data_IF_570781315936
#
_entry.id   IF_570781315936
#
_cell.length_a   1.000
_cell.length_b   1.000
_cell.length_c   1.000
_cell.angle_alpha   90.00
_cell.angle_beta   90.00
_cell.angle_gamma   90.00
#
_symmetry.space_group_name_H-M   'P 1'
#
loop_
_entity.id
_entity.type
_entity.pdbx_description
1 polymer ?
#
# COMPACT_ATOMS: atom_id res chain seq x y z
N UNK A 1 -11.59 -19.67 24.19
CA UNK A 1 -11.10 -18.37 24.09
C UNK A 1 -9.73 -18.21 23.61
N UNK A 2 -9.55 -17.49 22.57
CA UNK A 2 -8.90 -17.31 21.81
C UNK A 2 -7.20 -17.22 23.09
N UNK A 3 -5.53 -17.28 22.64
CA UNK A 3 -4.70 -16.94 23.52
C UNK A 3 -4.13 -15.59 23.42
N UNK A 4 -4.44 -14.96 22.52
CA UNK A 4 -4.68 -13.41 22.40
C UNK A 4 -5.62 -12.50 22.09
N UNK A 5 -6.89 -13.08 21.67
CA UNK A 5 -8.01 -12.06 21.67
C UNK A 5 -8.69 -11.27 22.73
N UNK A 6 -8.17 -11.56 23.67
CA UNK A 6 -8.60 -10.95 24.70
C UNK A 6 -7.50 -10.19 26.00
N UNK A 7 -6.30 -10.35 25.51
CA UNK A 7 -5.00 -10.60 26.51
C UNK A 7 -3.65 -9.60 25.83
N UNK A 8 -4.11 -8.23 25.68
CA UNK A 8 -2.56 -7.03 25.45
C UNK A 8 -1.20 -7.40 25.70
N UNK A 9 -1.55 -7.71 26.86
CA UNK A 9 0.00 -7.83 27.42
C UNK A 9 0.48 -9.23 26.42
N UNK A 10 0.01 -10.33 26.23
CA UNK A 10 0.57 -11.32 25.33
C UNK A 10 1.27 -10.60 24.11
N UNK A 11 -0.31 -10.08 24.01
CA UNK A 11 0.35 -9.23 22.23
C UNK A 11 1.87 -8.47 22.21
N UNK A 12 1.35 -7.60 23.25
CA UNK A 12 2.48 -6.49 23.94
C UNK A 12 4.19 -7.47 23.88
N UNK A 13 4.14 -8.66 24.43
CA UNK A 13 5.26 -9.60 24.46
C UNK A 13 5.94 -10.15 23.57
N UNK A 14 5.28 -10.08 21.90
CA UNK A 14 5.14 -10.60 20.62
C UNK A 14 6.28 -9.85 20.34
N UNK A 15 6.68 -8.49 20.63
CA UNK A 15 7.58 -7.73 20.43
C UNK A 15 8.66 -7.04 21.13
N UNK A 16 10.12 -6.80 20.88
CA UNK A 16 10.97 -6.80 21.99
C UNK A 16 11.65 -5.60 21.95
N UNK A 17 11.43 -4.34 20.78
CA UNK A 17 12.13 -3.53 20.41
C UNK A 17 12.69 -4.27 19.09
N UNK A 18 13.58 -5.37 19.16
CA UNK A 18 14.91 -5.72 18.44
C UNK A 18 14.70 -6.96 17.86
N UNK A 19 13.54 -7.90 18.42
CA UNK A 19 13.03 -8.92 18.05
C UNK A 19 11.69 -8.90 18.08
N UNK A 20 11.26 -10.06 16.58
CA UNK A 20 9.42 -10.35 16.78
C UNK A 20 9.29 -11.84 16.75
N UNK A 21 8.46 -12.30 17.56
CA UNK A 21 8.06 -13.45 17.97
C UNK A 21 7.15 -13.93 16.66
N UNK A 22 7.47 -15.46 16.17
CA UNK A 22 7.48 -16.02 14.88
C UNK A 22 5.71 -15.91 14.93
N UNK A 23 5.00 -15.80 15.60
CA UNK A 23 3.67 -16.07 15.67
C UNK A 23 2.99 -14.80 15.35
N UNK A 24 3.17 -13.60 15.44
CA UNK A 24 3.36 -12.23 14.81
C UNK A 24 3.24 -12.66 12.90
N UNK A 25 3.59 -13.30 12.47
CA UNK A 25 3.44 -14.27 11.14
C UNK A 25 2.71 -15.41 10.63
N UNK A 26 2.49 -16.39 11.37
CA UNK A 26 1.72 -17.45 11.51
C UNK A 26 0.78 -17.92 12.19
N UNK A 27 0.19 -16.86 13.21
CA UNK A 27 -0.55 -17.66 14.13
C UNK A 27 -2.04 -17.04 13.10
N UNK A 28 -3.07 -17.69 13.12
CA UNK A 28 -4.06 -17.41 12.67
C UNK A 28 -5.00 -16.43 13.44
N UNK A 29 -5.10 -16.46 14.71
CA UNK A 29 -5.70 -15.84 15.83
C UNK A 29 -5.44 -14.67 15.25
N UNK A 30 -4.04 -13.84 15.52
CA UNK A 30 -3.81 -12.60 15.46
C UNK A 30 -3.69 -12.26 14.05
N UNK A 31 -3.93 -13.34 12.92
CA UNK A 31 -4.19 -12.20 11.90
C UNK A 31 -5.79 -11.80 11.42
N UNK A 32 -6.61 -12.69 12.12
CA UNK A 32 -8.16 -12.44 12.68
C UNK A 32 -8.22 -11.07 13.15
N UNK A 33 -7.32 -10.82 14.39
CA UNK A 33 -6.95 -9.38 15.27
C UNK A 33 -6.36 -8.75 14.54
N UNK A 34 -5.72 -8.92 13.61
CA UNK A 34 -5.42 -7.77 12.40
C UNK A 34 -6.46 -7.27 11.82
N UNK A 35 -7.23 -7.69 11.21
CA UNK A 35 -8.71 -7.77 10.56
C UNK A 35 -9.37 -6.82 11.40
N UNK A 36 -9.78 -7.05 12.78
CA UNK A 36 -10.88 -6.45 13.63
C UNK A 36 -9.71 -4.97 14.03
N UNK A 37 -8.55 -4.81 14.34
CA UNK A 37 -8.34 -3.47 15.18
C UNK A 37 -6.90 -3.08 14.14
N UNK A 38 -6.10 -3.67 13.63
CA UNK A 38 -5.19 -3.10 12.68
C UNK A 38 -5.93 -2.32 11.34
N UNK A 39 -6.81 -2.73 10.91
CA UNK A 39 -6.92 -3.00 9.75
C UNK A 39 -8.20 -2.43 9.49
N UNK A 40 -9.14 -1.99 10.38
CA UNK A 40 -10.21 -1.19 10.79
C UNK A 40 -9.92 -0.08 11.43
N UNK A 41 -8.77 0.44 12.23
CA UNK A 41 -8.33 1.18 12.68
C UNK A 41 -7.84 2.32 12.07
N UNK A 42 -6.51 2.08 11.33
CA UNK A 42 -5.75 2.75 9.77
C UNK A 42 -6.11 3.03 9.12
N UNK A 43 -5.93 4.10 8.70
CA UNK A 43 -6.06 4.65 7.09
C UNK A 43 -5.37 3.84 6.47
N UNK A 44 -6.24 2.90 5.46
CA UNK A 44 -6.28 2.10 4.21
C UNK A 44 -6.69 2.30 3.12
N UNK A 45 -5.64 2.61 2.18
CA UNK A 45 -5.62 2.98 0.58
C UNK A 45 -6.85 1.96 0.02
N UNK A 46 -7.85 2.15 -0.53
CA UNK A 46 -8.60 1.71 -0.97
C UNK A 46 -8.47 1.56 -2.87
N UNK A 47 -8.53 2.58 -3.09
CA UNK A 47 -8.38 3.03 -4.52
C UNK A 47 -7.68 4.51 -5.06
N UNK A 48 -7.68 5.10 -6.67
CA UNK A 48 -7.59 6.36 -6.68
C UNK A 48 -8.52 6.60 -7.85
N UNK A 49 -8.96 8.38 -7.86
CA UNK A 49 -10.48 8.61 -7.91
C UNK A 49 -10.66 8.69 -9.51
N UNK A 50 -9.12 8.37 -10.33
CA UNK A 50 -9.42 8.18 -11.77
C UNK A 50 -9.82 6.43 -12.03
N UNK A 51 -9.98 5.83 -10.98
CA UNK A 51 -10.86 5.04 -11.21
C UNK A 51 -11.97 4.69 -11.61
N UNK A 52 -12.86 5.72 -10.51
CA UNK A 52 -14.10 6.17 -10.87
C UNK A 52 -14.20 7.69 -11.54
N UNK A 53 -13.83 7.90 -12.74
CA UNK A 53 -14.18 9.20 -13.27
C UNK A 53 -15.12 10.00 -13.60
N UNK A 54 -16.50 8.71 -13.90
CA UNK A 54 -17.95 9.47 -14.06
C UNK A 54 -18.84 8.97 -12.85
N UNK A 55 -20.26 9.67 -12.60
CA UNK A 55 -20.76 9.27 -12.20
C UNK A 55 -21.62 7.91 -12.15
N UNK A 56 -21.20 7.20 -11.02
CA UNK A 56 -21.78 5.94 -11.28
C UNK A 56 -20.67 5.00 -11.15
N UNK A 57 -19.16 5.30 -11.89
CA UNK A 57 -18.39 4.65 -11.49
C UNK A 57 -18.32 4.10 -10.44
N UNK A 58 -17.93 2.77 -10.69
CA UNK A 58 -17.62 2.20 -9.18
C UNK A 58 -15.82 1.39 -9.23
N UNK A 59 -15.26 1.27 -8.25
CA UNK A 59 -14.42 0.36 -7.97
C UNK A 59 -14.59 -0.48 -6.41
N UNK A 60 -14.40 -1.69 -6.68
CA UNK A 60 -14.27 -3.26 -5.69
C UNK A 60 -13.27 -3.65 -5.32
N UNK A 61 -13.27 -3.08 -4.03
CA UNK A 61 -11.66 -4.12 -3.24
C UNK A 61 -12.00 -4.41 -2.09
N UNK A 62 -11.70 -4.41 -1.32
CA UNK A 62 -11.13 -4.85 0.41
C UNK A 62 -10.77 -3.85 1.50
N UNK A 63 -11.47 -3.59 2.52
CA UNK A 63 -9.59 -2.72 3.63
C UNK A 63 -10.14 -4.58 4.83
N UNK A 64 -8.89 -5.04 5.03
CA UNK A 64 -8.81 -6.07 5.82
C UNK A 64 -9.35 -7.61 5.06
N UNK A 65 -10.60 -7.65 5.95
CA UNK A 65 -11.54 -8.93 5.54
C UNK A 65 -12.89 -8.27 4.84
N UNK A 66 -12.88 -6.98 5.05
CA UNK A 66 -14.22 -6.33 4.39
C UNK A 66 -14.27 -5.77 2.90
N UNK A 67 -15.24 -6.10 2.27
CA UNK A 67 -15.82 -6.10 0.89
C UNK A 67 -16.43 -4.40 0.46
N UNK A 68 -15.78 -3.58 0.07
CA UNK A 68 -16.21 -2.16 0.23
C UNK A 68 -15.94 -1.83 -1.59
N UNK A 69 -16.47 -0.88 -1.65
CA UNK A 69 -17.15 -0.06 -3.19
C UNK A 69 -16.97 1.50 -3.05
N UNK A 70 -15.98 1.75 -4.10
CA UNK A 70 -15.59 3.10 -4.26
C UNK A 70 -16.45 3.68 -5.24
N UNK A 71 -16.96 4.76 -5.35
CA UNK A 71 -17.99 4.78 -6.38
C UNK A 71 -18.25 6.46 -6.32
N UNK A 72 -18.12 6.84 -7.40
CA UNK A 72 -18.65 8.11 -7.92
C UNK A 72 -19.72 8.84 -7.84
N UNK A 73 -20.44 9.82 -6.83
CA UNK A 73 -21.56 10.33 -6.29
C UNK A 73 -22.36 10.90 -7.65
N UNK A 74 -23.62 11.12 -7.27
CA UNK A 74 -24.29 12.12 -8.26
C UNK A 74 -23.43 13.82 -8.15
N UNK A 75 -22.93 14.03 -7.18
CA UNK A 75 -22.45 15.51 -6.76
C UNK A 75 -21.13 15.58 -7.29
N UNK A 76 -20.40 14.40 -7.44
CA UNK A 76 -19.11 14.59 -7.87
C UNK A 76 -18.13 13.65 -6.80
N UNK A 77 -18.52 13.43 -5.71
CA UNK A 77 -17.77 13.51 -4.53
C UNK A 77 -17.61 11.56 -4.45
N UNK A 78 -16.25 11.41 -4.21
CA UNK A 78 -16.33 9.29 -3.92
C UNK A 78 -16.65 9.12 -2.50
N UNK A 79 -17.65 8.27 -2.69
CA UNK A 79 -18.03 7.41 -1.07
C UNK A 79 -17.55 5.97 -1.22
N UNK A 80 -17.41 5.56 0.28
CA UNK A 80 -16.68 4.64 0.14
C UNK A 80 -17.72 3.50 1.02
N UNK A 81 -18.16 2.50 0.34
CA UNK A 81 -19.45 2.04 0.66
C UNK A 81 -19.29 0.34 1.34
N UNK A 82 -19.12 -0.32 2.22
CA UNK A 82 -19.29 -1.48 2.51
C UNK A 82 -20.48 -2.32 1.47
N UNK A 83 -19.95 -3.26 0.50
CA UNK A 83 -20.44 -3.79 -0.38
C UNK A 83 -20.80 -5.14 0.08
N UNK A 84 -22.34 -4.47 0.65
CA UNK A 84 -23.10 -5.53 1.50
C UNK A 84 -24.30 -5.00 1.42
N UNK A 85 -25.80 -5.84 0.83
CA UNK A 85 -26.70 -5.21 1.25
C UNK A 85 -27.35 -5.73 2.41
N UNK A 86 -27.82 -5.12 3.11
CA UNK A 86 -28.15 -4.64 4.22
C UNK A 86 -29.71 -5.72 4.88
N UNK A 87 -30.23 -6.00 3.23
CA UNK A 87 -31.55 -7.12 3.87
C UNK A 87 -31.18 -8.71 4.33
N UNK A 88 -30.16 -9.36 3.24
CA UNK A 88 -29.12 -10.69 3.54
C UNK A 88 -28.15 -10.87 3.31
N UNK A 89 -27.42 -9.64 2.99
CA UNK A 89 -25.93 -9.63 3.77
C UNK A 89 -25.27 -9.93 1.88
N UNK A 90 -26.19 -9.95 0.73
CA UNK A 90 -25.41 -10.04 -0.60
C UNK A 90 -24.81 -9.40 -0.88
N UNK A 91 -23.85 -9.53 -1.86
CA UNK A 91 -22.47 -8.52 -2.37
C UNK A 91 -23.58 -7.93 -3.03
N UNK A 92 -23.46 -6.42 -3.96
CA UNK A 92 -23.99 -5.85 -4.38
C UNK A 92 -23.12 -5.94 -5.82
N UNK A 93 -22.18 -5.83 -6.30
CA UNK A 93 -21.31 -5.49 -7.57
C UNK A 93 -20.29 -7.18 -6.88
N UNK A 94 -19.93 -7.58 -7.64
CA UNK A 94 -19.20 -8.64 -8.02
C UNK A 94 -17.51 -7.85 -9.10
N UNK A 95 -17.76 -7.81 -9.58
CA UNK A 95 -16.93 -7.12 -10.96
C UNK A 95 -16.11 -6.39 -10.11
N UNK A 96 -14.97 -6.08 -10.66
CA UNK A 96 -14.08 -4.99 -10.22
C UNK A 96 -14.27 -3.88 -10.10
N UNK A 97 -14.97 -3.28 -11.60
CA UNK A 97 -15.17 -1.90 -11.72
C UNK A 97 -15.72 -2.14 -12.92
N UNK A 98 -16.96 -0.89 -12.57
CA UNK A 98 -18.18 -0.96 -13.94
C UNK A 98 -19.40 0.59 -13.30
N UNK A 99 -19.87 0.51 -14.17
CA UNK A 99 -20.52 1.51 -14.02
C UNK A 99 -22.03 1.20 -13.08
N UNK A 100 -23.03 1.70 -11.70
CA UNK A 100 -24.13 1.85 -11.67
C UNK A 100 -25.29 2.18 -12.39
N UNK A 101 -24.84 3.34 -13.02
CA UNK A 101 -25.73 4.63 -12.77
C UNK A 101 -26.34 5.49 -12.28
N UNK A 102 -27.15 5.65 -11.77
CA UNK A 102 -27.70 6.26 -10.57
C UNK A 102 -27.98 5.50 -9.18
N UNK A 103 -27.98 4.49 -9.38
CA UNK A 103 -28.13 3.25 -7.86
C UNK A 103 -28.01 2.44 -7.99
N UNK A 104 -27.11 1.54 -7.11
CA UNK A 104 -27.23 0.14 -6.92
C UNK A 104 -28.84 -0.53 -6.51
N UNK A 105 -28.70 -1.92 -7.50
CA UNK A 105 -29.86 -2.57 -7.38
C UNK A 105 -29.38 -4.10 -7.21
N UNK A 106 -29.51 -4.78 -5.82
CA UNK A 106 -29.59 -5.88 -4.78
C UNK A 106 -30.23 -6.94 -6.35
N UNK A 107 -29.09 -8.04 -6.30
CA UNK A 107 -29.67 -8.86 -7.87
C UNK A 107 -30.68 -10.09 -6.49
N UNK A 108 -30.66 -9.86 -5.51
CA UNK A 108 -31.40 -11.04 -4.55
C UNK A 108 -32.54 -10.47 -4.62
N UNK A 109 -32.93 -9.16 -4.10
CA UNK A 109 -34.87 -9.06 -3.26
C UNK A 109 -34.79 -7.67 -4.31
N UNK A 110 -34.11 -7.01 -5.29
CA UNK A 110 -34.31 -5.81 -5.60
C UNK A 110 -34.44 -4.58 -4.56
N UNK A 111 -33.73 -4.51 -3.78
CA UNK A 111 -33.84 -3.12 -2.71
C UNK A 111 -32.67 -2.41 -3.60
N UNK A 112 -33.13 -1.11 -3.29
CA UNK A 112 -31.91 -0.45 -4.46
C UNK A 112 -31.17 0.89 -3.55
N UNK A 113 -30.12 1.50 -3.62
CA UNK A 113 -29.73 2.48 -3.07
C UNK A 113 -28.82 3.13 -3.81
N UNK A 114 -29.18 4.71 -3.22
CA UNK A 114 -28.27 5.60 -3.89
C UNK A 114 -27.27 5.49 -3.86
N UNK A 115 -25.80 6.07 -4.86
CA UNK A 115 -24.61 5.99 -4.65
C UNK A 115 -23.94 6.62 -3.55
N UNK A 116 -24.60 7.40 -2.73
CA UNK A 116 -23.93 7.37 -1.56
C UNK A 116 -24.67 6.64 -0.23
N UNK A 117 -25.37 5.50 -0.59
CA UNK A 117 -25.76 4.50 0.44
C UNK A 117 -27.23 4.69 1.06
N UNK A 118 -27.56 5.63 0.47
CA UNK A 118 -28.90 6.17 0.89
C UNK A 118 -30.36 5.10 0.19
N UNK A 119 -31.03 4.44 1.42
CA UNK A 119 -31.89 3.59 0.81
C UNK A 119 -32.85 3.77 -0.06
N UNK A 120 -33.21 4.00 -1.55
CA UNK A 120 -33.93 4.45 -2.84
C UNK A 120 -34.70 3.80 -2.60
N UNK A 121 -35.45 2.70 -2.78
CA UNK A 121 -36.34 1.49 -2.87
C UNK A 121 -36.50 0.33 -2.29
N UNK A 122 -37.62 -0.32 -2.03
CA UNK A 122 -37.78 -1.21 -1.38
C UNK A 122 -39.06 -2.66 -2.34
N UNK A 123 -38.94 -3.48 -3.01
CA UNK A 123 -39.71 -3.92 -3.80
C UNK A 123 -41.00 -4.93 -2.46
N UNK A 124 -42.65 -4.50 -2.69
CA UNK A 124 -43.27 -5.06 -1.73
C UNK A 124 -43.71 -4.62 -0.46
N UNK A 125 -43.67 -2.64 -0.60
CA UNK A 125 -43.20 -1.88 0.52
C UNK A 125 -44.38 -2.15 1.28
N UNK A 126 -45.58 -2.46 1.01
CA UNK A 126 -46.88 -2.90 1.49
C UNK A 126 -46.84 -3.66 2.75
N UNK A 127 -45.96 -4.74 2.38
CA UNK A 127 -45.15 -5.80 3.62
C UNK A 127 -44.37 -5.25 4.65
N UNK A 128 -44.21 -4.36 4.70
CA UNK A 128 -43.44 -3.60 5.62
C UNK A 128 -44.36 -2.53 7.15
N UNK A 129 -45.77 -2.44 6.23
CA UNK A 129 -46.41 -1.51 7.28
C UNK A 129 -46.34 -2.01 8.68
N UNK A 130 -46.02 -1.28 9.42
CA UNK A 130 -46.43 -1.80 10.70
C UNK A 130 -45.28 -2.47 11.69
N UNK A 131 -44.34 -2.37 10.81
CA UNK A 131 -42.91 -3.10 11.17
C UNK A 131 -41.67 -1.87 12.02
N UNK A 132 -42.12 -0.47 11.76
CA UNK A 132 -41.02 0.27 12.48
C UNK A 132 -40.27 0.41 10.83
N UNK A 133 -40.23 -0.06 9.86
CA UNK A 133 -39.41 0.24 8.71
C UNK A 133 -40.22 1.32 7.55
N UNK A 134 -41.25 1.73 7.85
CA UNK A 134 -42.01 2.31 7.17
C UNK A 134 -41.23 3.56 6.64
N UNK A 135 -40.73 4.18 7.36
CA UNK A 135 -39.68 5.31 7.23
C UNK A 135 -38.17 5.28 6.35
N UNK A 136 -37.87 5.79 5.13
CA UNK A 136 -36.40 5.11 4.60
C UNK A 136 -35.64 6.36 5.27
N UNK A 137 -35.03 5.69 6.69
CA UNK A 137 -34.28 6.08 7.32
C UNK A 137 -32.58 5.86 6.77
N UNK A 138 -31.80 6.51 6.70
CA UNK A 138 -30.45 6.26 6.36
C UNK A 138 -29.88 5.17 6.81
N UNK A 139 -30.22 4.57 8.10
CA UNK A 139 -29.72 3.68 8.81
C UNK A 139 -30.38 2.67 8.17
N UNK A 140 -30.89 2.41 6.97
CA UNK A 140 -31.39 1.21 6.39
C UNK A 140 -30.57 0.96 5.28
N UNK A 141 -29.91 1.96 4.76
CA UNK A 141 -29.12 1.96 3.57
C UNK A 141 -27.88 0.83 3.86
N UNK A 142 -27.28 1.06 2.37
CA UNK A 142 -25.68 0.75 2.96
C UNK A 142 -25.11 1.40 3.81
N UNK A 143 -24.20 0.34 4.52
CA UNK A 143 -23.28 1.04 5.47
C UNK A 143 -22.03 2.17 4.75
N UNK A 144 -21.92 3.29 4.97
CA UNK A 144 -20.71 3.89 4.44
C UNK A 144 -19.39 3.37 5.90
N UNK A 145 -17.98 3.53 5.14
CA UNK A 145 -17.02 3.18 6.16
C UNK A 145 -17.20 4.85 7.13
N UNK A 146 -16.39 4.54 7.97
CA UNK A 146 -16.88 5.30 9.06
C UNK A 146 -15.87 6.93 8.67
N UNK A 147 -14.86 7.06 7.88
CA UNK A 147 -14.24 8.03 7.67
C UNK A 147 -13.71 7.78 5.91
N UNK A 148 -13.85 8.56 4.70
CA UNK A 148 -13.34 8.93 3.28
C UNK A 148 -12.12 9.92 3.74
N UNK A 149 -10.77 9.75 2.75
CA UNK A 149 -10.41 10.98 2.46
C UNK A 149 -9.38 10.86 0.97
N UNK A 150 -9.70 11.93 0.09
CA UNK A 150 -8.81 11.84 -1.01
C UNK A 150 -7.34 13.04 -0.72
N UNK A 151 -6.65 12.38 -1.27
CA UNK A 151 -5.21 13.31 -1.07
C UNK A 151 -4.53 12.45 -2.27
N UNK A 152 -4.34 14.33 -3.68
CA UNK A 152 -4.20 13.81 -4.26
C UNK A 152 -4.38 12.59 -5.24
N UNK A 153 -5.91 12.61 -5.26
CA UNK A 153 -6.55 11.68 -6.33
C UNK A 153 -6.88 9.94 -5.47
N UNK A 154 -5.83 9.43 -4.32
CA UNK A 154 -5.15 8.65 -3.55
C UNK A 154 -6.45 8.63 -2.47
N UNK A 155 -7.31 7.75 -2.22
CA UNK A 155 -8.29 7.81 -1.94
C UNK A 155 -8.20 6.43 -0.77
N UNK A 156 -8.02 7.19 0.60
CA UNK A 156 -8.26 6.28 1.86
C UNK A 156 -9.71 6.39 2.72
N UNK A 157 -9.49 4.85 3.71
CA UNK A 157 -10.73 4.84 4.22
C UNK A 157 -10.35 4.70 5.85
N UNK A 158 -10.61 5.03 6.88
CA UNK A 158 -10.84 3.65 8.03
C UNK A 158 -12.36 3.25 8.36
N UNK A 159 -12.48 2.36 8.98
CA UNK A 159 -13.72 1.69 8.95
C UNK A 159 -14.07 1.97 10.07
N UNK A 160 -13.53 2.58 11.19
CA UNK A 160 -14.44 2.57 12.49
C UNK A 160 -14.60 3.95 12.37
N UNK A 161 -15.32 4.74 12.87
CA UNK A 161 -16.06 6.40 12.90
C UNK A 161 -14.96 7.16 13.87
N UNK A 162 -13.83 6.63 14.32
CA UNK A 162 -13.14 7.61 15.33
C UNK A 162 -11.69 7.01 15.57
N UNK A 163 -10.85 7.84 15.63
CA UNK A 163 -9.31 7.30 15.93
C UNK A 163 -8.76 8.23 15.12
N UNK A 164 -7.31 8.29 14.89
CA UNK A 164 -6.17 9.22 14.86
C UNK A 164 -6.46 9.73 13.68
N UNK A 165 -6.54 11.03 13.70
CA UNK A 165 -6.84 12.23 12.24
C UNK A 165 -5.96 11.90 11.33
N UNK A 166 -6.44 11.86 9.58
CA UNK A 166 -5.69 11.46 8.44
C UNK A 166 -4.00 12.03 8.68
N UNK A 167 -4.76 13.73 8.51
CA UNK A 167 -3.10 14.32 8.63
C UNK A 167 -2.06 13.81 9.95
N UNK A 168 -2.62 13.44 11.19
CA UNK A 168 -1.86 12.80 12.28
C UNK A 168 -1.54 11.25 11.74
N UNK A 169 -1.69 10.58 11.70
CA UNK A 169 -1.77 9.42 10.41
C UNK A 169 -0.47 9.55 10.02
N UNK A 170 -0.37 10.01 8.85
CA UNK A 170 0.36 9.93 8.02
C UNK A 170 1.36 11.36 7.74
N UNK A 171 1.36 12.33 8.65
CA UNK A 171 2.45 13.27 9.14
C UNK A 171 3.22 13.57 8.15
N UNK A 172 4.39 13.74 8.13
CA UNK A 172 5.17 14.42 6.81
C UNK A 172 5.63 13.01 5.93
N UNK A 173 5.17 11.86 5.56
CA UNK A 173 4.82 10.50 4.78
C UNK A 173 4.17 11.09 3.59
N UNK A 174 3.40 11.69 3.59
CA UNK A 174 2.28 12.40 2.88
C UNK A 174 3.22 13.10 1.49
N UNK A 175 3.79 14.18 2.08
CA UNK A 175 5.35 14.43 0.57
C UNK A 175 5.54 13.72 -0.43
N UNK A 176 5.82 11.99 0.18
CA UNK A 176 5.59 11.03 -1.01
C UNK A 176 5.06 10.87 -2.37
N UNK A 177 3.57 11.06 -1.78
CA UNK A 177 2.39 11.29 -2.34
C UNK A 177 2.54 12.74 -3.18
N UNK A 178 2.72 13.61 -2.49
CA UNK A 178 2.48 15.19 -3.10
C UNK A 178 3.60 15.25 -4.04
N UNK A 179 4.61 14.74 -4.14
CA UNK A 179 5.79 14.77 -4.79
C UNK A 179 5.51 14.12 -6.09
N UNK A 180 5.31 12.69 -6.27
CA UNK A 180 4.24 11.90 -7.57
C UNK A 180 3.56 12.98 -7.82
N UNK A 181 2.65 13.16 -7.36
CA UNK A 181 1.83 13.75 -7.93
C UNK A 181 2.50 15.25 -8.91
N UNK A 182 3.01 16.23 -8.34
CA UNK A 182 3.97 17.27 -8.44
C UNK A 182 4.78 16.77 -9.98
N UNK A 183 5.22 15.93 -10.01
CA UNK A 183 6.16 15.01 -11.13
C UNK A 183 4.93 15.21 -12.65
N UNK A 184 4.26 15.67 -12.31
CA UNK A 184 3.12 15.51 -13.30
C UNK A 184 2.78 17.04 -13.89
N UNK A 185 3.09 17.53 -15.12
CA UNK A 185 2.87 19.17 -15.55
C UNK A 185 1.38 19.29 -14.79
N UNK A 186 0.43 18.46 -14.65
CA UNK A 186 -0.79 19.07 -14.86
C UNK A 186 -1.14 18.96 -13.13
N UNK A 187 0.11 18.45 -11.65
CA UNK A 187 -0.21 18.23 -10.87
C UNK A 187 -0.92 17.22 -10.70
N UNK A 188 -1.24 16.31 -11.25
CA UNK A 188 -2.11 15.15 -11.02
C UNK A 188 -1.96 14.18 -11.65
N UNK A 189 -2.46 12.75 -11.40
CA UNK A 189 -2.22 11.35 -11.80
C UNK A 189 -3.16 10.50 -12.33
N UNK A 190 -2.96 9.50 -13.03
CA UNK A 190 -4.10 8.54 -13.30
C UNK A 190 -3.80 7.44 -13.54
N UNK A 191 -4.32 6.42 -13.07
CA UNK A 191 -4.04 5.04 -13.17
C UNK A 191 -4.64 4.29 -14.94
N UNK A 192 -2.72 3.70 -15.05
CA UNK A 192 -2.51 3.78 -16.61
C UNK A 192 -3.11 2.60 -17.10
N UNK A 193 -3.95 1.81 -16.54
CA UNK A 193 -4.99 0.74 -16.56
C UNK A 193 -4.80 -0.59 -15.28
N UNK A 194 -4.78 -1.67 -15.83
CA UNK A 194 -5.00 -3.00 -15.11
C UNK A 194 -4.04 -3.24 -14.28
N UNK A 195 -3.83 -3.27 -12.74
CA UNK A 195 -2.14 -3.73 -12.10
C UNK A 195 -2.41 -4.97 -12.10
N UNK A 196 -1.22 -5.57 -12.44
CA UNK A 196 -0.38 -7.00 -12.33
C UNK A 196 -1.02 -7.34 -10.79
N UNK A 197 -1.59 -8.41 -11.01
CA UNK A 197 -2.45 -9.26 -9.83
C UNK A 197 -1.59 -10.76 -9.57
N UNK A 198 -0.72 -10.60 -8.12
CA UNK A 198 -0.76 -12.14 -8.21
C UNK A 198 -0.39 -12.30 -6.78
N UNK A 199 -0.33 -13.70 -6.03
CA UNK A 199 -0.42 -13.99 -4.75
C UNK A 199 0.82 -14.37 -4.29
N UNK A 200 1.32 -14.05 -3.04
CA UNK A 200 2.04 -14.38 -2.47
C UNK A 200 1.90 -15.21 -0.92
N UNK A 201 2.43 -16.62 -1.16
CA UNK A 201 1.92 -17.48 -0.08
C UNK A 201 2.92 -17.49 1.52
N UNK A 202 2.67 -16.23 1.99
CA UNK A 202 3.74 -15.54 2.76
C UNK A 202 2.61 -14.32 3.38
N UNK A 203 3.58 -14.23 5.16
CA UNK A 203 2.25 -13.01 5.54
C UNK A 203 2.62 -11.41 5.16
N UNK A 204 1.64 -10.78 5.02
CA UNK A 204 1.66 -9.46 4.33
C UNK A 204 2.83 -8.64 4.99
N UNK A 205 3.37 -8.81 6.16
CA UNK A 205 4.10 -8.05 7.06
C UNK A 205 5.37 -8.14 5.98
N UNK A 206 5.84 -9.23 5.78
CA UNK A 206 6.87 -9.53 5.52
C UNK A 206 7.45 -8.47 4.26
N UNK A 207 5.75 -8.39 3.19
CA UNK A 207 6.30 -7.75 2.20
C UNK A 207 6.58 -6.60 2.09
N UNK A 208 6.24 -5.83 3.63
CA UNK A 208 6.25 -4.52 3.62
C UNK A 208 7.34 -3.98 4.30
N UNK A 209 8.18 -5.23 5.40
CA UNK A 209 9.41 -5.51 5.57
C UNK A 209 10.48 -5.36 4.43
N UNK A 210 10.46 -6.07 3.27
CA UNK A 210 11.18 -6.13 1.98
C UNK A 210 11.16 -4.80 1.43
N UNK A 211 10.22 -3.88 1.55
CA UNK A 211 10.38 -2.70 0.67
C UNK A 211 11.11 -1.33 1.07
N UNK A 212 11.70 -1.73 2.38
CA UNK A 212 12.44 -1.13 3.08
C UNK A 212 14.05 -1.82 3.26
N UNK A 213 14.01 -3.10 3.09
CA UNK A 213 15.20 -3.70 3.14
C UNK A 213 15.75 -3.42 2.21
N UNK A 214 17.25 -2.93 2.07
CA UNK A 214 18.51 -2.66 0.89
C UNK A 214 19.30 -3.48 1.30
N UNK A 215 19.26 -4.72 1.82
CA UNK A 215 20.53 -5.56 2.49
C UNK A 215 20.44 -6.59 1.14
N UNK A 216 18.86 -7.23 1.10
CA UNK A 216 18.42 -8.24 0.53
C UNK A 216 18.78 -8.41 -1.27
N UNK A 217 19.37 -7.04 -1.99
CA UNK A 217 18.80 -7.18 -3.55
C UNK A 217 20.40 -7.86 -3.64
N UNK A 218 21.25 -7.44 -3.62
CA UNK A 218 22.70 -8.00 -3.45
C UNK A 218 23.06 -9.41 -3.82
N UNK A 219 22.25 -10.00 -2.87
CA UNK A 219 22.19 -11.70 -2.50
C UNK A 219 20.87 -12.33 -3.42
N UNK A 220 19.42 -11.94 -2.91
CA UNK A 220 18.66 -12.48 -3.43
C UNK A 220 18.54 -12.13 -4.99
N UNK A 221 19.08 -11.38 -5.66
CA UNK A 221 19.15 -10.74 -7.11
C UNK A 221 20.09 -10.99 -8.01
N UNK A 222 21.11 -12.00 -7.16
CA UNK A 222 22.47 -12.51 -7.87
C UNK A 222 21.92 -13.11 -8.75
N UNK A 223 21.27 -14.36 -9.02
CA UNK A 223 21.55 -15.03 -10.06
C UNK A 223 20.32 -14.25 -10.90
N UNK A 224 19.98 -13.20 -10.85
CA UNK A 224 19.11 -12.50 -11.69
C UNK A 224 20.02 -11.39 -12.47
N UNK A 225 19.91 -10.25 -11.86
CA UNK A 225 21.03 -9.09 -11.60
C UNK A 225 22.39 -9.19 -12.13
N UNK A 226 22.46 -9.76 -11.26
CA UNK A 226 24.17 -10.11 -11.09
C UNK A 226 24.39 -10.41 -12.35
N UNK A 227 23.88 -12.00 -12.34
CA UNK A 227 24.13 -12.49 -14.13
C UNK A 227 24.04 -11.60 -15.22
N UNK A 228 22.96 -10.63 -15.38
CA UNK A 228 22.75 -9.50 -16.27
C UNK A 228 23.94 -8.74 -16.53
N UNK A 229 24.52 -8.10 -14.94
CA UNK A 229 25.52 -7.27 -15.10
C UNK A 229 27.01 -7.74 -15.76
N UNK A 230 27.11 -9.41 -15.30
CA UNK A 230 28.03 -10.26 -15.72
C UNK A 230 28.22 -10.26 -17.51
N UNK A 231 27.07 -10.87 -17.60
CA UNK A 231 26.88 -10.43 -19.04
C UNK A 231 26.89 -9.51 -20.05
N UNK A 232 26.76 -8.48 -19.51
CA UNK A 232 27.15 -6.81 -19.97
C UNK A 232 28.10 -6.78 -20.35
N UNK A 233 29.34 -6.95 -19.36
CA UNK A 233 30.38 -6.89 -19.16
C UNK A 233 31.14 -7.57 -19.65
N UNK A 234 30.93 -8.73 -20.81
CA UNK A 234 31.63 -9.52 -21.65
C UNK A 234 30.84 -9.37 -23.04
N UNK A 235 30.76 -8.69 -23.00
CA UNK A 235 30.03 -8.23 -24.15
C UNK A 235 30.91 -7.42 -24.62
N UNK A 236 31.83 -6.38 -24.07
CA UNK A 236 33.49 -6.05 -24.28
C UNK A 236 32.31 -4.90 -25.03
N UNK A 237 32.10 -3.74 -24.78
CA UNK A 237 30.77 -2.63 -25.40
C UNK A 237 32.12 -2.41 -25.79
N UNK A 238 32.05 -0.79 -26.64
CA UNK A 238 32.56 0.41 -26.71
C UNK A 238 32.57 1.39 -25.25
N UNK A 239 33.78 1.85 -24.75
CA UNK A 239 33.72 3.23 -23.39
C UNK A 239 32.37 3.46 -23.92
N UNK A 240 31.53 4.11 -23.08
CA UNK A 240 30.73 5.09 -23.17
C UNK A 240 29.53 4.89 -23.65
N UNK A 241 29.01 3.33 -24.26
CA UNK A 241 27.93 2.72 -25.02
C UNK A 241 27.33 2.88 -23.93
N UNK A 242 25.55 3.44 -24.61
CA UNK A 242 24.53 3.60 -23.62
C UNK A 242 24.07 2.35 -23.55
N UNK A 243 23.42 2.16 -21.78
CA UNK A 243 23.21 0.66 -21.45
C UNK A 243 21.75 0.36 -21.90
N UNK A 244 21.96 -0.48 -22.23
CA UNK A 244 19.81 -0.95 -22.97
C UNK A 244 19.14 -0.73 -21.58
N UNK A 245 17.75 -0.36 -21.86
CA UNK A 245 16.36 0.15 -20.76
C UNK A 245 16.32 -1.06 -19.62
N UNK A 246 16.78 -1.84 -19.85
CA UNK A 246 16.50 -2.94 -19.16
C UNK A 246 17.36 -3.22 -17.94
N UNK A 247 18.95 -3.08 -18.12
CA UNK A 247 20.40 -3.00 -17.63
C UNK A 247 20.08 -1.52 -16.92
N UNK A 248 19.71 -1.01 -17.25
CA UNK A 248 19.12 0.60 -16.55
C UNK A 248 18.56 0.35 -15.58
N UNK A 249 17.25 -0.33 -15.25
CA UNK A 249 16.52 -1.13 -14.25
C UNK A 249 16.89 -1.84 -13.54
N UNK A 250 17.73 -2.76 -13.87
CA UNK A 250 18.16 -4.17 -13.01
C UNK A 250 19.70 -3.94 -12.88
N UNK A 251 20.93 -3.58 -13.37
CA UNK A 251 22.10 -3.05 -13.02
C UNK A 251 22.39 -2.14 -11.28
N UNK A 252 21.28 -1.48 -11.15
CA UNK A 252 21.48 -0.98 -9.76
C UNK A 252 21.38 -2.14 -8.53
N UNK A 253 20.61 -2.83 -8.34
CA UNK A 253 20.49 -4.21 -7.60
C UNK A 253 21.52 -4.59 -7.36
N UNK A 254 22.78 -4.60 -7.98
CA UNK A 254 23.96 -4.81 -7.57
C UNK A 254 24.95 -4.38 -7.06
N UNK A 255 24.40 -2.70 -6.72
CA UNK A 255 25.46 -2.18 -6.17
C UNK A 255 25.59 -2.33 -5.00
N UNK A 256 26.92 -1.79 -4.17
CA UNK A 256 27.63 -2.22 -3.28
C UNK A 256 27.42 -1.74 -2.34
N UNK A 257 27.41 -2.51 -0.45
CA UNK A 257 26.65 -2.09 0.36
C UNK A 257 27.00 -0.58 1.08
N UNK A 258 28.30 -0.24 0.37
CA UNK A 258 28.41 1.13 0.97
C UNK A 258 27.50 1.99 0.20
N UNK A 259 26.60 1.88 -0.95
CA UNK A 259 26.19 1.96 -1.77
C UNK A 259 24.68 2.40 -1.09
N UNK A 260 24.04 1.34 -0.58
CA UNK A 260 22.90 1.13 -0.21
C UNK A 260 22.75 1.84 1.64
N UNK A 261 23.94 2.08 2.28
CA UNK A 261 24.67 2.52 3.53
C UNK A 261 24.26 4.14 3.44
N UNK A 262 24.84 4.60 2.27
CA UNK A 262 24.80 5.94 2.27
C UNK A 262 23.28 6.71 1.42
N UNK A 263 22.99 5.20 1.20
CA UNK A 263 21.40 5.77 0.56
C UNK A 263 20.08 6.74 1.42
N UNK A 264 20.67 6.69 2.63
CA UNK A 264 19.80 6.64 3.81
C UNK A 264 18.00 6.41 3.89
N UNK A 265 17.57 6.13 5.23
CA UNK A 265 16.04 5.78 5.50
C UNK A 265 15.73 7.11 6.35
N UNK A 266 14.06 7.20 5.94
CA UNK A 266 13.71 7.69 6.88
C UNK A 266 12.30 7.07 7.10
N UNK A 267 12.31 7.40 8.49
CA UNK A 267 11.13 6.78 9.53
C UNK A 267 9.99 7.91 10.06
N UNK A 268 8.57 7.76 9.85
CA UNK A 268 7.57 8.75 10.11
C UNK A 268 6.57 7.80 11.59
N UNK A 269 6.64 7.97 12.25
CA UNK A 269 5.61 7.69 12.99
C UNK A 269 4.31 6.76 12.24
N UNK A 270 3.35 5.88 13.46
CA UNK A 270 2.77 5.10 12.72
C UNK A 270 2.80 3.85 11.41
N UNK A 271 4.20 3.74 11.49
CA UNK A 271 4.75 2.95 10.70
C UNK A 271 5.23 3.23 9.44
N UNK A 272 5.42 4.30 9.25
CA UNK A 272 5.55 4.90 7.80
C UNK A 272 7.25 5.28 7.73
N UNK A 273 7.25 5.16 6.67
CA UNK A 273 8.85 5.39 6.06
C UNK A 273 9.32 5.25 4.31
N UNK A 274 10.72 5.50 4.25
CA UNK A 274 11.35 5.59 2.94
C UNK A 274 12.45 5.50 2.87
N UNK A 275 13.20 4.46 2.01
CA UNK A 275 14.64 4.62 1.48
C UNK A 275 14.87 5.54 0.09
N UNK A 276 15.92 6.11 0.05
CA UNK A 276 16.62 7.25 -0.50
C UNK A 276 16.30 8.56 -0.50
N UNK A 277 16.76 8.58 0.93
CA UNK A 277 17.24 10.29 1.16
C UNK A 277 18.03 11.00 0.52
N UNK A 278 18.96 10.29 0.48
CA UNK A 278 19.98 10.63 -0.25
C UNK A 278 20.39 10.65 -1.52
N UNK A 279 19.84 9.49 -2.19
CA UNK A 279 19.82 9.06 -3.81
C UNK A 279 19.42 7.43 -3.67
N UNK A 280 19.13 7.15 -5.30
CA UNK A 280 18.04 5.99 -5.30
C UNK A 280 18.80 4.93 -6.78
N UNK A 281 18.40 3.92 -6.03
CA UNK A 281 18.81 2.93 -7.56
C UNK A 281 18.13 3.27 -9.03
N UNK A 282 17.44 3.98 -8.66
CA UNK A 282 15.84 4.51 -9.87
C UNK A 282 16.90 4.86 -11.12
N UNK A 283 16.28 4.66 -12.03
CA UNK A 283 17.08 5.21 -13.66
C UNK A 283 16.23 6.94 -13.44
N UNK A 284 16.94 8.09 -13.87
CA UNK A 284 16.72 9.00 -13.60
C UNK A 284 15.80 9.66 -14.81
N UNK A 285 14.43 9.50 -14.75
CA UNK A 285 13.52 9.54 -15.43
C UNK A 285 13.02 11.18 -15.96
N UNK A 286 14.32 12.19 -15.30
CA UNK A 286 14.06 13.56 -15.37
C UNK A 286 14.85 13.85 -16.97
N UNK A 287 15.49 12.67 -17.33
CA UNK A 287 16.62 12.74 -18.27
C UNK A 287 15.70 12.75 -19.62
N UNK A 288 14.55 12.31 -19.80
CA UNK A 288 13.47 12.26 -20.39
C UNK A 288 13.44 13.12 -21.58
N UNK A 289 13.53 13.16 -22.86
CA UNK A 289 13.52 14.46 -23.75
C UNK A 289 12.28 15.21 -24.00
N UNK A 290 12.15 16.95 -23.25
CA UNK A 290 11.04 17.52 -23.44
C UNK A 290 10.52 17.51 -22.01
N UNK A 291 10.80 16.43 -20.89
CA UNK A 291 9.89 16.13 -19.76
C UNK A 291 10.55 17.39 -18.90
N UNK A 292 11.65 17.79 -18.61
CA UNK A 292 12.07 18.96 -17.93
C UNK A 292 11.27 20.04 -18.38
N UNK A 293 11.43 20.76 -19.30
CA UNK A 293 10.99 21.91 -20.51
C UNK A 293 9.12 22.04 -20.18
N UNK A 294 8.60 20.91 -20.14
CA UNK A 294 7.43 20.57 -19.55
C UNK A 294 6.91 21.13 -18.20
N UNK A 295 7.94 20.69 -17.50
CA UNK A 295 8.04 21.01 -15.61
C UNK A 295 8.45 22.24 -15.81
N UNK A 296 9.36 23.14 -16.48
CA UNK A 296 9.64 24.35 -16.06
C UNK A 296 8.51 25.08 -16.91
N UNK A 297 8.04 24.90 -17.81
CA UNK A 297 6.70 25.47 -17.99
C UNK A 297 5.50 25.92 -17.31
N UNK A 298 5.07 24.25 -16.14
CA UNK A 298 4.27 24.09 -15.27
C UNK A 298 4.63 25.11 -14.03
N UNK A 299 5.93 24.81 -13.83
CA UNK A 299 6.49 25.04 -12.26
C UNK A 299 7.14 26.10 -11.66
N UNK A 300 7.80 26.26 -13.01
CA UNK A 300 9.10 27.62 -13.67
C UNK A 300 10.32 26.63 -12.73
N UNK A 301 11.30 26.82 -13.26
CA UNK A 301 12.74 26.52 -13.15
C UNK A 301 13.71 25.68 -12.09
N UNK A 302 13.11 26.76 -10.24
CA UNK A 302 13.98 26.40 -9.45
C UNK A 302 12.84 25.20 -8.80
N UNK A 303 11.57 25.49 -9.07
CA UNK A 303 10.50 24.22 -8.46
C UNK A 303 10.46 23.10 -9.49
N UNK A 304 10.52 23.27 -10.73
CA UNK A 304 10.80 21.72 -11.31
C UNK A 304 12.28 21.25 -11.25
N UNK A 305 13.23 21.35 -10.73
CA UNK A 305 14.23 20.98 -10.11
C UNK A 305 14.24 20.43 -8.64
N UNK A 306 13.69 21.28 -8.34
CA UNK A 306 13.61 20.35 -6.25
C UNK A 306 12.34 19.45 -6.93
N UNK A 307 11.30 18.76 -7.39
CA UNK A 307 10.26 17.78 -7.28
C UNK A 307 10.75 16.48 -8.23
N UNK A 308 11.86 17.00 -9.53
CA UNK A 308 12.24 16.14 -10.01
C UNK A 308 13.65 15.61 -9.39
N UNK A 309 14.68 16.24 -8.56
CA UNK A 309 15.53 16.20 -7.27
C UNK A 309 15.06 15.30 -6.20
N UNK A 310 13.93 15.13 -6.40
CA UNK A 310 13.47 14.02 -5.06
C UNK A 310 13.79 12.65 -5.86
N UNK A 311 14.45 11.87 -4.87
CA UNK A 311 14.84 10.29 -5.33
C UNK A 311 14.47 9.15 -3.96
N UNK A 312 13.31 9.72 -3.64
CA UNK A 312 13.13 8.41 -2.68
C UNK A 312 12.35 7.36 -2.88
N UNK A 313 13.37 6.27 -3.05
CA UNK A 313 12.91 5.05 -3.82
C UNK A 313 11.53 4.13 -3.43
N UNK A 314 11.51 3.58 -2.24
CA UNK A 314 10.10 2.98 -1.73
C UNK A 314 10.11 3.98 -0.40
N UNK A 315 8.44 4.54 -0.78
CA UNK A 315 7.63 5.14 0.66
C UNK A 315 6.85 3.71 0.93
N UNK A 316 6.94 3.55 2.09
CA UNK A 316 6.00 2.69 2.96
C UNK A 316 5.05 3.70 3.63
N UNK A 317 3.36 3.05 3.25
CA UNK A 317 2.34 3.16 4.12
C UNK A 317 1.92 2.61 4.69
N UNK A 318 2.56 2.30 6.23
CA UNK A 318 1.53 1.07 6.88
C UNK A 318 -0.17 1.66 6.98
N UNK A 319 -0.80 0.22 6.44
CA UNK A 319 -0.31 -1.29 6.72
C UNK A 319 -0.06 -2.04 5.28
N UNK A 320 -0.78 -1.00 4.80
CA UNK A 320 -0.83 -1.87 3.00
C UNK A 320 -0.68 -1.65 1.28
N UNK A 321 -0.13 -0.28 1.72
CA UNK A 321 0.87 0.31 0.12
C UNK A 321 2.25 0.33 0.47
N UNK A 322 3.12 0.77 -0.56
CA UNK A 322 4.25 0.77 -0.80
C UNK A 322 3.93 1.81 -2.27
N UNK A 323 5.20 3.15 -2.34
CA UNK A 323 4.63 3.94 -3.33
C UNK A 323 6.21 4.26 -3.73
N UNK A 324 6.65 4.08 -5.09
CA UNK A 324 7.92 4.45 -5.96
C UNK A 324 7.28 5.52 -6.87
N UNK A 325 7.46 7.19 -6.36
CA UNK A 325 7.61 8.12 -6.62
C UNK A 325 7.94 9.31 -8.15
N UNK A 326 9.50 8.29 -8.31
CA UNK A 326 10.44 8.77 -9.38
C UNK A 326 9.82 7.97 -10.48
N UNK A 327 9.07 6.52 -10.31
CA UNK A 327 8.93 5.92 -11.85
C UNK A 327 6.98 5.48 -11.54
N UNK A 328 6.10 6.18 -10.82
CA UNK A 328 4.94 6.23 -10.54
C UNK A 328 4.05 4.97 -10.63
N UNK A 329 4.64 4.12 -9.48
CA UNK A 329 4.15 3.00 -8.89
C UNK A 329 3.91 2.69 -7.79
N UNK A 330 2.54 2.24 -7.80
CA UNK A 330 2.38 1.88 -6.42
C UNK A 330 1.82 0.30 -6.12
N UNK A 331 2.01 -0.28 -5.09
CA UNK A 331 1.68 -1.54 -4.72
C UNK A 331 0.71 -1.78 -3.53
N UNK A 332 -0.18 -2.91 -3.64
CA UNK A 332 -1.19 -2.73 -2.52
C UNK A 332 -1.04 -4.25 -1.75
N UNK A 333 -1.07 -4.14 -0.62
CA UNK A 333 -0.74 -5.21 -0.10
C UNK A 333 -2.33 -6.15 0.70
N UNK A 334 -2.90 -7.04 0.10
CA UNK A 334 -4.13 -7.34 0.44
C UNK A 334 -4.31 -8.61 1.60
N UNK A 335 -4.07 -8.89 2.62
CA UNK A 335 -4.11 -10.24 3.45
C UNK A 335 -5.37 -11.03 3.17
N UNK A 336 -4.91 -12.08 3.00
CA UNK A 336 -6.38 -13.02 2.38
C UNK A 336 -6.10 -14.02 3.76
N UNK A 337 -4.74 -14.57 3.89
CA UNK A 337 -4.76 -15.01 5.33
C UNK A 337 -3.77 -15.10 6.15
N UNK A 338 -2.95 -15.48 7.10
CA UNK A 338 -1.49 -15.51 7.61
C UNK A 338 -0.63 -15.86 6.57
N UNK A 339 -0.61 -16.64 5.93
CA UNK A 339 -0.02 -17.57 4.79
C UNK A 339 -0.35 -16.99 3.25
N UNK A 340 -1.60 -16.26 3.57
CA UNK A 340 -1.71 -15.59 1.77
C UNK A 340 -1.54 -13.97 1.52
N UNK A 341 -0.83 -13.63 0.74
CA UNK A 341 -1.32 -11.74 0.46
C UNK A 341 -1.48 -12.17 -0.98
N UNK A 342 -2.52 -11.34 -1.44
CA UNK A 342 -2.53 -10.84 -2.83
C UNK A 342 -2.06 -9.15 -3.09
N UNK A 343 -0.88 -9.30 -4.05
CA UNK A 343 -0.61 -8.19 -4.37
C UNK A 343 -0.47 -7.79 -5.75
N UNK A 344 -1.30 -6.30 -5.90
CA UNK A 344 -1.62 -5.40 -7.15
C UNK A 344 -0.76 -4.22 -6.87
N UNK A 345 0.21 -4.28 -8.62
CA UNK A 345 0.74 -3.20 -8.90
C UNK A 345 0.48 -2.39 -9.96
N UNK A 346 -0.03 -1.61 -9.66
CA UNK A 346 -0.84 -0.15 -10.39
C UNK A 346 1.17 0.58 -10.90
N UNK A 347 0.47 1.18 -12.01
CA UNK A 347 1.65 2.31 -12.66
C UNK A 347 -0.09 3.01 -12.56
N UNK A 348 1.12 4.73 -13.12
CA UNK A 348 0.22 6.05 -12.96
C UNK A 348 0.79 6.75 -14.42
N UNK A 349 0.23 7.08 -15.12
CA UNK A 349 0.47 8.27 -15.83
C UNK A 349 0.88 9.57 -15.84
N UNK A 350 1.31 10.37 -15.69
CA UNK A 350 1.13 11.68 -15.25
C UNK A 350 0.91 12.72 -16.26
N UNK A 351 -0.34 12.95 -16.20
CA UNK A 351 -1.30 13.97 -17.02
C UNK A 351 -0.50 14.98 -17.28
N UNK A 352 -0.63 14.79 -18.93
CA UNK A 352 0.70 16.16 -19.73
C UNK A 352 2.00 15.87 -19.72
N UNK A 353 2.01 15.03 -18.74
CA UNK A 353 3.73 14.51 -19.33
C UNK A 353 3.84 13.75 -20.03
N UNK A 354 5.56 13.47 -20.59
CA UNK A 354 5.56 12.50 -22.08
C UNK A 354 5.21 11.22 -21.89
N UNK A 355 4.59 10.73 -22.98
CA UNK A 355 4.11 8.99 -23.14
C UNK A 355 5.35 8.07 -22.65
N UNK A 356 6.46 8.54 -22.97
CA UNK A 356 7.57 7.57 -22.95
C UNK A 356 8.03 7.30 -21.00
N UNK A 357 7.52 8.27 -20.45
CA UNK A 357 7.58 8.15 -18.99
C UNK A 357 6.72 6.72 -19.02
N UNK A 358 5.53 6.39 -19.14
CA UNK A 358 4.30 5.71 -18.88
C UNK A 358 5.50 4.24 -19.78
N UNK A 359 5.79 4.32 -20.61
CA UNK A 359 6.26 3.39 -21.21
C UNK A 359 7.42 2.74 -20.30
N UNK A 360 8.00 3.63 -19.84
CA UNK A 360 9.22 2.89 -18.70
C UNK A 360 8.94 2.45 -17.64
N UNK A 361 7.85 3.22 -17.37
CA UNK A 361 7.15 2.73 -16.10
C UNK A 361 6.21 1.07 -16.16
N UNK A 362 5.68 1.16 -17.52
CA UNK A 362 5.25 -0.36 -17.60
C UNK A 362 6.43 -1.50 -17.55
N UNK A 363 7.31 -1.11 -18.02
CA UNK A 363 9.02 -1.76 -18.03
C UNK A 363 8.81 -2.33 -17.09
N UNK A 364 9.20 -0.99 -16.21
CA UNK A 364 9.67 -1.52 -14.50
C UNK A 364 8.88 -2.32 -13.90
N UNK A 365 7.71 -2.19 -13.85
CA UNK A 365 6.74 -3.21 -13.39
C UNK A 365 6.89 -4.30 -13.60
N UNK A 366 6.65 -4.92 -15.00
CA UNK A 366 6.96 -6.21 -15.55
C UNK A 366 8.42 -6.44 -15.03
N UNK A 367 9.59 -6.34 -15.28
CA UNK A 367 10.65 -6.45 -14.81
C UNK A 367 10.80 -6.88 -13.46
N UNK A 368 10.17 -6.12 -12.74
CA UNK A 368 10.50 -6.25 -11.39
C UNK A 368 9.67 -6.98 -10.59
N UNK A 369 8.45 -6.88 -10.84
CA UNK A 369 6.88 -7.16 -10.04
C UNK A 369 6.11 -8.25 -10.31
N UNK A 370 6.28 -8.42 -12.02
CA UNK A 370 5.82 -9.62 -12.23
C UNK A 370 5.96 -10.71 -11.85
N UNK A 371 5.31 -11.95 -11.62
CA UNK A 371 5.87 -13.13 -11.23
C UNK A 371 6.46 -13.91 -12.35
N UNK A 372 6.44 -13.62 -13.55
CA UNK A 372 7.37 -14.25 -14.16
C UNK A 372 8.57 -13.11 -14.76
N UNK A 373 9.00 -12.24 -13.88
CA UNK A 373 9.80 -11.44 -14.00
C UNK A 373 11.31 -11.84 -13.75
N UNK A 374 12.52 -10.92 -14.04
CA UNK A 374 13.87 -11.24 -13.59
C UNK A 374 14.06 -11.47 -12.54
N UNK A 375 13.34 -10.39 -11.85
CA UNK A 375 13.78 -9.97 -10.18
C UNK A 375 12.55 -10.27 -9.26
N UNK A 376 11.37 -10.34 -9.51
CA UNK A 376 10.04 -10.24 -8.42
C UNK A 376 9.85 -11.42 -8.18
N UNK A 377 10.49 -13.06 -8.69
CA UNK A 377 10.03 -13.91 -8.56
C UNK A 377 11.27 -14.59 -7.56
N UNK A 378 12.35 -14.31 -7.22
CA UNK A 378 13.40 -14.35 -6.26
C UNK A 378 13.03 -13.50 -5.13
N UNK A 379 12.33 -12.76 -5.03
CA UNK A 379 11.70 -12.23 -3.78
C UNK A 379 10.47 -13.46 -2.98
N UNK A 380 9.86 -13.46 -4.49
CA UNK A 380 8.65 -14.71 -3.90
C UNK A 380 9.21 -16.21 -3.47
N UNK A 381 10.20 -16.41 -3.86
CA UNK A 381 10.85 -17.74 -3.08
C UNK A 381 11.28 -17.32 -2.18
N UNK A 382 11.85 -16.26 -1.88
CA UNK A 382 12.43 -15.86 -0.84
C UNK A 382 11.28 -15.64 0.69
N UNK A 383 10.02 -14.96 0.15
CA UNK A 383 9.21 -14.84 1.31
C UNK A 383 8.72 -16.13 1.45
N UNK A 384 8.32 -16.87 0.48
CA UNK A 384 7.98 -18.88 0.69
C UNK A 384 8.58 -19.52 1.73
N UNK A 385 10.12 -19.10 1.21
CA UNK A 385 10.65 -20.35 2.31
C UNK A 385 11.17 -19.68 3.66
N UNK A 386 10.95 -18.22 3.66
CA UNK A 386 10.78 -17.26 5.08
C UNK A 386 9.32 -17.78 6.12
N UNK A 387 8.40 -17.79 5.10
CA UNK A 387 7.34 -18.31 5.96
C UNK A 387 7.18 -19.94 6.54
N UNK A 388 7.73 -20.35 5.59
CA UNK A 388 8.04 -21.98 5.95
C UNK A 388 8.86 -22.26 6.49
N UNK A 389 9.97 -21.27 6.79
CA UNK A 389 11.07 -21.43 8.15
C UNK A 389 10.31 -21.10 9.49
N UNK A 390 9.50 -20.19 9.47
CA UNK A 390 8.88 -19.60 10.79
C UNK A 390 7.79 -20.84 11.48
N UNK A 391 8.09 -21.96 10.54
CA UNK A 391 7.24 -22.74 11.21
C UNK A 391 7.56 -23.86 12.21
N UNK A 392 9.29 -23.91 11.68
CA UNK A 392 10.37 -24.67 12.34
C UNK A 392 10.13 -23.75 14.30
N UNK A 393 10.14 -25.43 14.60
CA UNK A 393 9.95 -25.24 16.43
C UNK A 393 11.41 -24.40 17.18
N UNK A 394 12.49 -24.79 16.00
CA UNK A 394 14.34 -24.22 16.37
C UNK A 394 14.36 -22.80 17.30
N UNK A 395 13.64 -22.23 16.64
CA UNK A 395 13.75 -20.62 17.11
C UNK A 395 12.32 -19.84 16.95
N UNK A 396 12.22 -19.15 18.04
CA UNK A 396 10.70 -18.57 18.59
C UNK A 396 10.85 -17.14 17.51
N UNK A 397 12.33 -16.15 18.23
CA UNK A 397 12.29 -14.99 17.46
C UNK A 397 12.93 -15.13 16.55
N UNK A 398 12.65 -13.53 15.30
CA UNK A 398 13.05 -12.89 14.31
C UNK A 398 13.67 -12.13 14.70
N UNK A 399 15.06 -11.86 14.39
CA UNK A 399 16.13 -10.96 14.79
C UNK A 399 15.92 -9.55 13.63
N UNK A 400 15.96 -8.39 14.38
CA UNK A 400 15.88 -7.33 13.52
C UNK A 400 16.43 -5.96 14.11
N UNK A 401 17.51 -6.69 14.60
CA UNK A 401 18.59 -5.56 15.28
C UNK A 401 19.65 -4.96 14.71
N UNK A 402 19.78 -4.76 13.48
CA UNK A 402 20.91 -3.95 12.68
C UNK A 402 20.86 -2.45 12.85
N UNK A 403 21.83 -2.09 13.30
CA UNK A 403 21.67 -0.48 13.68
C UNK A 403 21.16 -0.23 14.83
N UNK A 404 20.11 -1.31 15.66
CA UNK A 404 19.66 -1.30 16.94
C UNK A 404 20.12 -0.22 17.91
N UNK A 405 19.15 0.88 18.36
CA UNK A 405 19.64 1.27 19.44
C UNK A 405 18.79 1.34 20.77
N UNK A 406 19.17 1.29 21.76
CA UNK A 406 17.88 0.85 22.85
C UNK A 406 16.85 2.12 23.68
N UNK A 407 17.08 2.98 22.66
CA UNK A 407 16.18 4.36 23.35
C UNK A 407 15.43 4.71 22.14
N UNK A 408 15.31 3.89 21.18
CA UNK A 408 14.53 4.22 19.86
C UNK A 408 13.32 4.80 20.09
N UNK A 409 12.77 6.32 19.40
CA UNK A 409 11.52 6.63 19.61
C UNK A 409 10.99 6.88 18.51
N UNK A 410 9.85 5.77 18.45
CA UNK A 410 9.11 6.09 16.94
C UNK A 410 8.10 7.38 16.73
N UNK A 411 7.46 8.17 18.10
CA UNK A 411 6.96 8.82 17.96
C UNK A 411 7.46 10.32 17.53
N UNK A 412 8.54 10.16 16.50
CA UNK A 412 9.45 11.43 16.17
C UNK A 412 9.80 11.24 14.51
N UNK A 413 9.81 12.06 13.52
CA UNK A 413 10.75 11.68 12.68
C UNK A 413 12.45 11.29 12.43
N UNK A 414 12.93 10.48 11.95
CA UNK A 414 14.22 9.79 11.95
C UNK A 414 14.98 10.04 10.94
N UNK A 415 16.28 10.41 10.23
CA UNK A 415 17.08 9.87 9.61
C UNK A 415 18.10 8.65 9.83
N UNK A 416 18.20 7.83 9.48
CA UNK A 416 19.73 7.07 9.60
C UNK A 416 20.09 6.34 7.99
N UNK A 417 21.11 5.57 8.83
CA UNK A 417 22.03 4.60 7.28
C UNK A 417 20.97 3.92 6.75
N UNK A 418 21.14 3.77 5.88
CA UNK A 418 19.71 3.40 4.48
C UNK A 418 20.04 1.34 5.04
N UNK A 419 21.05 0.90 5.70
CA UNK A 419 20.67 -0.45 5.93
C UNK A 419 20.43 -0.65 6.98
N UNK A 420 19.75 0.15 7.89
CA UNK A 420 19.01 0.30 9.10
C UNK A 420 17.74 -0.83 8.89
N UNK A 421 17.55 -1.67 10.49
CA UNK A 421 15.89 -2.48 10.39
C UNK A 421 15.14 -1.52 11.07
N UNK A 422 15.49 -0.04 11.37
CA UNK A 422 14.24 0.65 12.10
C UNK A 422 12.84 0.91 11.49
N UNK A 423 12.81 0.94 10.31
CA UNK A 423 11.58 0.92 9.82
C UNK A 423 10.77 -0.26 9.64
N UNK A 424 11.49 -1.52 9.99
CA UNK A 424 10.86 -2.98 10.51
C UNK A 424 10.31 -3.13 12.09
N UNK A 425 10.96 -2.20 12.69
CA UNK A 425 10.79 -1.93 14.27
C UNK A 425 9.77 -0.93 14.05
N UNK A 426 9.82 0.25 13.86
CA UNK A 426 9.09 1.45 14.05
C UNK A 426 7.03 0.22 13.02
N UNK A 427 7.70 -0.45 12.32
CA UNK A 427 6.29 -0.84 11.41
C UNK A 427 5.61 -1.85 12.94
N UNK A 428 6.45 -2.98 13.49
CA UNK A 428 5.96 -3.40 14.81
C UNK A 428 5.67 -2.87 16.24
N UNK A 429 6.17 -1.40 16.20
CA UNK A 429 5.51 -0.53 17.47
C UNK A 429 4.13 -0.37 16.77
N UNK A 430 4.36 0.09 15.71
CA UNK A 430 2.87 0.66 15.01
C UNK A 430 1.82 -0.64 15.26
N UNK A 431 2.20 -1.88 15.14
CA UNK A 431 1.56 -3.19 14.60
C UNK A 431 1.05 -3.40 16.45
N UNK A 432 1.62 -3.32 17.05
CA UNK A 432 1.45 -3.37 18.58
C UNK A 432 0.32 -2.44 19.07
N UNK A 433 0.87 -1.05 19.24
CA UNK A 433 -0.16 -0.54 19.14
C UNK A 433 -1.52 -0.47 18.37
N UNK A 434 -1.60 -0.83 17.48
CA UNK A 434 -2.52 -0.65 16.95
C UNK A 434 -3.57 -2.24 17.29
N UNK A 435 -2.63 -3.21 17.60
CA UNK A 435 -3.32 -4.13 17.97
C UNK A 435 -4.26 -4.80 19.46
N UNK A 436 -3.57 -3.22 20.04
CA UNK A 436 -4.22 -3.23 21.90
C UNK A 436 -4.86 -2.02 22.08
N UNK A 437 -4.96 -1.53 21.14
CA UNK A 437 -5.48 0.33 21.51
C UNK A 437 -6.84 0.07 22.26
N UNK A 438 -7.64 -0.80 21.40
CA UNK A 438 -9.09 -1.23 21.96
C UNK A 438 -9.01 -1.63 23.29
N UNK A 439 -8.23 -2.33 23.49
CA UNK A 439 -8.14 -3.60 24.80
C UNK A 439 -7.85 -2.58 26.21
N UNK A 440 -6.83 -2.01 25.64
CA UNK A 440 -6.26 -0.98 27.13
C UNK A 440 -7.30 0.06 27.31
N UNK A 441 -8.12 0.88 26.43
CA UNK A 441 -9.07 1.23 26.53
C UNK A 441 -10.04 1.03 27.24
N UNK A 442 -10.71 -0.82 27.28
CA UNK A 442 -11.71 -1.36 28.27
C UNK A 442 -11.03 -1.28 29.30
N UNK A 443 -9.59 -1.66 29.57
CA UNK A 443 -9.17 -1.89 30.80
C UNK A 443 -8.60 -0.69 31.68
N UNK A 444 -9.17 0.36 31.15
CA UNK A 444 -9.06 1.97 31.72
C UNK A 444 -10.17 2.37 31.97
N UNK A 445 -11.59 1.10 31.41
CA UNK A 445 -12.34 1.74 32.10
C UNK A 445 -12.98 1.10 32.87
N UNK A 446 -12.76 -0.11 33.36
CA UNK A 446 -13.13 -0.89 34.60
C UNK A 446 -12.51 -0.86 35.80
#
# INVERSE_FOLDING_TARGET
MGHYADNPAAIKALFRGNEVHRDVYIDQELYKLEMKHLFANAWVFVGHESQTPNKGDYFSTQVGDQPVIQVRHSDGEVHVLYNRCPHKGTKLVIDRTGNTGKFFRCPYHAWSFKTDGCLLAIPLKKGYANTGFENSDSSKGMRAVGEVKNHRGFIFCRLTDSGISFEDYFGGSLSSIDNMADRSPAGRLEVAGPPLRYMHHCNWKMLVENQTDTCHPMVAHESSAGTAVKLWEELDMPEGSPLPAAMEIIAPFMSPYEFFENMGIRTWPNGHGHTGVHHSIHSNYSEIPGYMDKMVEAYGEEKAKEILGENRHNTVYFPNIMIKGPIQQLRVFIPLAADKTLVESYIYRLVDGPDELTARTAMYNRMINAPTSIVGHDDLEMYERAHEGLHSNGLEWVNIQRLYEEDEDFSEEAIENGTTERQMRNQFDAWVRFMTCDMDAKEAAE
#
